data_IF_317957816603
#
_entry.id   IF_317957816603
#
_cell.length_a   1.000
_cell.length_b   1.000
_cell.length_c   1.000
_cell.angle_alpha   90.00
_cell.angle_beta   90.00
_cell.angle_gamma   90.00
#
_symmetry.space_group_name_H-M   'P 1'
#
loop_
_entity.id
_entity.type
_entity.pdbx_description
1 polymer ?
#
# COMPACT_ATOMS: atom_id res chain seq x y z
N UNK A 1 13.77 -3.79 -0.16
CA UNK A 1 12.93 -3.34 -1.16
C UNK A 1 12.58 -2.87 -2.44
N UNK A 2 13.88 -2.64 -2.47
CA UNK A 2 14.26 -2.54 -4.51
C UNK A 2 15.75 -3.54 -4.76
N UNK A 3 15.59 -4.11 -5.57
CA UNK A 3 17.04 -4.50 -6.27
C UNK A 3 18.25 -3.91 -6.28
N UNK A 4 19.19 -4.41 -6.24
CA UNK A 4 20.31 -3.89 -6.32
C UNK A 4 20.86 -3.01 -7.36
N UNK A 5 21.02 -1.48 -7.32
CA UNK A 5 21.63 -0.55 -8.18
C UNK A 5 22.83 -0.45 -8.34
N UNK A 6 22.81 0.05 -9.88
CA UNK A 6 24.68 0.17 -10.29
C UNK A 6 24.64 1.68 -9.56
N UNK A 7 26.53 1.72 -9.82
CA UNK A 7 26.74 2.93 -9.17
C UNK A 7 27.50 3.47 -10.53
N UNK A 8 27.43 5.02 -10.42
CA UNK A 8 28.86 5.59 -11.58
C UNK A 8 30.10 5.42 -11.00
N UNK A 9 30.77 5.89 -11.74
CA UNK A 9 32.57 5.47 -11.37
C UNK A 9 32.85 6.33 -10.10
N UNK A 10 32.31 7.49 -9.74
CA UNK A 10 32.26 8.36 -8.57
C UNK A 10 31.48 7.48 -7.46
N UNK A 11 30.99 6.32 -7.69
CA UNK A 11 30.41 5.26 -6.05
C UNK A 11 28.73 5.92 -6.12
N UNK A 12 28.18 7.21 -7.10
CA UNK A 12 26.87 7.65 -6.68
C UNK A 12 26.06 6.61 -7.07
N UNK A 13 25.01 6.10 -6.64
CA UNK A 13 23.61 5.04 -7.21
C UNK A 13 23.63 5.78 -8.69
N UNK A 14 22.75 4.93 -9.83
CA UNK A 14 22.39 5.33 -10.90
C UNK A 14 21.09 4.42 -11.42
N UNK A 15 20.23 5.06 -11.22
CA UNK A 15 18.97 5.03 -11.71
C UNK A 15 18.27 4.86 -12.54
N UNK A 16 18.06 3.34 -13.25
CA UNK A 16 17.68 3.16 -14.67
C UNK A 16 16.34 3.65 -14.73
N UNK A 17 15.26 3.54 -15.59
CA UNK A 17 13.83 3.66 -15.66
C UNK A 17 13.61 1.95 -14.88
N UNK A 18 13.88 1.07 -14.68
CA UNK A 18 13.60 -0.28 -14.15
C UNK A 18 13.93 -0.39 -12.41
N UNK A 19 14.77 0.35 -12.14
CA UNK A 19 14.90 0.60 -10.84
C UNK A 19 13.92 2.10 -9.68
N UNK A 20 13.75 2.31 -11.06
CA UNK A 20 12.45 3.45 -10.93
C UNK A 20 10.94 3.10 -10.58
N UNK A 21 10.66 1.75 -11.65
CA UNK A 21 9.52 1.09 -11.26
C UNK A 21 9.70 0.51 -10.52
N UNK A 22 10.84 -0.10 -9.41
CA UNK A 22 10.77 -1.02 -8.68
C UNK A 22 10.73 0.15 -6.95
N UNK A 23 11.30 1.67 -7.58
CA UNK A 23 10.90 2.15 -6.22
C UNK A 23 9.33 2.48 -6.13
N UNK A 24 8.84 2.98 -7.37
CA UNK A 24 7.38 3.29 -6.92
C UNK A 24 6.36 2.33 -6.92
N UNK A 25 6.77 1.01 -7.12
CA UNK A 25 6.15 -0.37 -6.84
C UNK A 25 6.50 -0.43 -4.87
N UNK A 26 7.71 -0.13 -4.84
CA UNK A 26 7.72 -0.25 -2.77
C UNK A 26 7.16 0.62 -2.34
N UNK A 27 7.23 2.08 -3.03
CA UNK A 27 6.28 3.40 -2.29
C UNK A 27 4.96 3.39 -1.78
N UNK A 28 4.21 2.41 -3.10
CA UNK A 28 2.81 2.75 -3.21
C UNK A 28 2.50 1.34 -2.18
N UNK A 29 3.23 0.68 -2.27
CA UNK A 29 2.64 -0.78 -1.38
C UNK A 29 3.26 -0.40 0.09
N UNK A 30 4.14 0.65 0.12
CA UNK A 30 3.99 1.24 1.76
C UNK A 30 3.07 2.43 2.28
N UNK A 31 2.57 3.11 1.46
CA UNK A 31 1.54 4.14 1.45
C UNK A 31 -0.26 3.20 1.71
N UNK A 32 -0.17 2.28 0.88
CA UNK A 32 -1.10 0.98 1.30
C UNK A 32 -0.84 0.32 2.82
N UNK A 33 0.43 0.38 3.24
CA UNK A 33 0.21 -0.14 4.62
C UNK A 33 0.91 -1.68 4.50
N UNK A 34 1.47 -1.98 3.53
CA UNK A 34 1.98 -3.61 2.91
C UNK A 34 3.75 -3.68 4.34
N UNK A 35 3.81 -4.13 5.24
CA UNK A 35 5.07 -4.53 5.87
C UNK A 35 6.09 -3.97 5.18
N UNK A 36 6.92 -3.82 5.07
CA UNK A 36 8.75 -3.67 4.62
C UNK A 36 9.06 -4.96 4.58
N UNK A 37 9.01 -6.13 5.63
CA UNK A 37 9.28 -7.31 5.71
C UNK A 37 8.87 -8.22 4.21
N UNK A 38 7.69 -7.57 3.66
CA UNK A 38 6.88 -8.46 2.74
C UNK A 38 7.55 -8.01 1.53
N UNK A 39 8.15 -6.77 1.06
CA UNK A 39 9.25 -6.45 -0.28
C UNK A 39 10.34 -6.75 -0.13
N UNK A 40 10.95 -7.10 1.19
CA UNK A 40 12.25 -7.81 1.53
C UNK A 40 11.73 -8.87 0.78
N UNK A 41 11.42 -9.72 1.32
CA UNK A 41 11.10 -11.09 0.66
C UNK A 41 10.75 -11.26 -0.63
N UNK A 42 9.70 -10.16 -1.08
CA UNK A 42 9.75 -10.16 -2.43
C UNK A 42 10.69 -10.03 -3.14
N UNK A 43 11.69 -9.26 -2.83
CA UNK A 43 13.08 -9.16 -3.42
C UNK A 43 14.15 -10.15 -3.76
N UNK A 44 14.24 -10.37 -2.53
CA UNK A 44 14.74 -11.88 -2.62
C UNK A 44 14.10 -12.96 -2.94
N UNK A 45 13.43 -13.46 -3.09
CA UNK A 45 12.34 -14.72 -4.33
C UNK A 45 12.93 -13.71 -5.69
N UNK A 46 12.74 -12.75 -6.17
CA UNK A 46 12.92 -12.39 -7.57
C UNK A 46 14.10 -12.28 -7.61
N UNK A 47 15.37 -12.46 -7.03
CA UNK A 47 17.08 -12.64 -7.33
C UNK A 47 16.94 -13.86 -7.31
N UNK A 48 16.24 -14.55 -6.73
CA UNK A 48 16.52 -16.62 -7.06
C UNK A 48 16.05 -16.86 -8.54
N UNK A 49 15.42 -15.65 -9.05
CA UNK A 49 15.11 -16.16 -10.60
C UNK A 49 13.84 -16.94 -10.83
N UNK A 50 13.19 -17.69 -11.88
CA UNK A 50 12.51 -18.12 -12.34
C UNK A 50 11.35 -19.27 -11.57
N UNK A 51 13.03 -20.09 -10.29
CA UNK A 51 12.33 -20.92 -10.12
C UNK A 51 11.11 -20.75 -8.78
N UNK A 52 11.10 -19.36 -8.27
CA UNK A 52 10.12 -18.72 -7.13
C UNK A 52 8.72 -18.19 -7.75
N UNK A 53 8.67 -18.32 -9.26
CA UNK A 53 7.31 -17.49 -9.75
C UNK A 53 5.74 -17.67 -8.81
N UNK A 54 5.86 -19.02 -8.44
CA UNK A 54 4.81 -19.26 -7.56
C UNK A 54 4.32 -19.05 -6.27
N UNK A 55 6.08 -18.77 -5.55
CA UNK A 55 6.06 -17.90 -4.15
C UNK A 55 5.76 -16.84 -4.42
N UNK A 56 6.54 -15.74 -5.32
CA UNK A 56 5.94 -14.52 -5.73
C UNK A 56 4.75 -14.30 -6.12
N UNK A 57 4.15 -15.14 -6.63
CA UNK A 57 2.48 -14.68 -6.59
C UNK A 57 1.80 -15.00 -5.63
N UNK A 58 1.69 -16.36 -4.49
CA UNK A 58 1.53 -16.37 -3.62
C UNK A 58 1.87 -15.30 -2.53
N UNK A 59 3.05 -14.53 -1.99
CA UNK A 59 3.24 -13.63 -1.60
C UNK A 59 2.15 -12.21 -1.70
N UNK A 60 2.10 -12.14 -3.01
CA UNK A 60 1.68 -10.86 -3.49
C UNK A 60 0.21 -10.95 -3.37
N UNK A 61 -0.49 -12.44 -3.57
CA UNK A 61 -2.07 -12.60 -3.21
C UNK A 61 -2.26 -12.52 -1.96
N UNK A 62 -1.28 -12.31 -0.83
CA UNK A 62 -1.59 -13.08 0.08
C UNK A 62 -1.58 -11.02 0.68
N UNK A 63 -0.45 -10.32 0.32
CA UNK A 63 -0.32 -8.42 0.28
C UNK A 63 -2.01 -7.99 -0.36
N UNK A 64 -2.25 -8.58 -0.81
CA UNK A 64 -3.49 -8.08 -1.61
C UNK A 64 -4.76 -8.57 -0.74
N UNK A 65 -5.13 -9.77 -0.20
CA UNK A 65 -6.04 -9.75 1.18
C UNK A 65 -5.87 -8.61 2.43
N UNK A 66 -4.57 -8.61 2.86
CA UNK A 66 -3.94 -7.66 3.98
C UNK A 66 -4.84 -5.87 3.28
N UNK A 67 -4.24 -5.32 2.29
CA UNK A 67 -4.93 -3.89 1.59
C UNK A 67 -6.50 -4.44 1.84
N UNK A 68 -6.85 -5.71 1.13
CA UNK A 68 -8.68 -5.56 1.48
C UNK A 68 -9.15 -5.51 2.56
N UNK A 69 -8.60 -6.11 3.82
CA UNK A 69 -8.97 -5.85 4.73
C UNK A 69 -8.69 -4.89 5.54
N UNK A 70 -7.61 -3.90 5.73
CA UNK A 70 -7.17 -2.65 6.04
C UNK A 70 -8.30 -1.50 5.15
N UNK A 71 -8.59 -1.33 3.90
CA UNK A 71 -9.96 -0.83 3.00
C UNK A 71 -11.14 -1.49 3.78
N UNK A 72 -11.43 -2.27 3.95
CA UNK A 72 -12.75 -2.67 5.04
C UNK A 72 -13.04 -2.00 6.35
N UNK A 73 -11.86 -1.72 6.99
CA UNK A 73 -11.54 -1.20 8.08
C UNK A 73 -12.28 0.44 8.03
N UNK A 74 -11.49 1.12 7.15
CA UNK A 74 -11.65 2.31 6.31
C UNK A 74 -12.91 2.58 5.89
N UNK A 75 -13.34 2.06 5.07
CA UNK A 75 -15.09 2.18 4.57
C UNK A 75 -16.12 1.79 5.55
N UNK A 76 -15.75 1.12 6.99
CA UNK A 76 -16.42 1.37 8.09
C UNK A 76 -16.69 2.62 8.84
N UNK A 77 -15.18 3.48 9.24
CA UNK A 77 -14.97 4.03 9.50
C UNK A 77 -15.82 5.51 8.99
N UNK A 78 -15.29 5.35 7.41
CA UNK A 78 -16.23 6.42 6.94
C UNK A 78 -17.69 6.32 6.66
N UNK A 79 -18.33 4.78 6.87
CA UNK A 79 -19.96 5.17 6.70
C UNK A 79 -20.41 5.90 7.96
N UNK A 80 -19.33 5.82 8.77
CA UNK A 80 -20.20 6.26 10.19
C UNK A 80 -19.38 7.72 10.48
N UNK A 81 -18.71 8.46 10.03
CA UNK A 81 -18.62 9.73 9.35
C UNK A 81 -19.61 10.10 8.84
N UNK A 82 -19.77 9.98 7.63
CA UNK A 82 -20.72 10.01 6.35
C UNK A 82 -22.21 10.35 7.29
N UNK A 83 -22.48 9.21 8.03
CA UNK A 83 -23.41 9.38 8.84
C UNK A 83 -23.65 10.49 10.07
N UNK A 84 -22.39 10.95 11.06
CA UNK A 84 -22.67 11.77 11.92
C UNK A 84 -22.23 13.41 10.80
N UNK A 85 -22.01 13.16 10.00
CA UNK A 85 -21.59 14.48 9.13
C UNK A 85 -23.06 14.94 8.71
N UNK A 86 -23.76 13.75 7.86
CA UNK A 86 -25.53 14.11 7.51
C UNK A 86 -26.35 15.16 8.75
N UNK A 87 -26.22 14.32 10.02
CA UNK A 87 -26.39 14.39 11.11
C UNK A 87 -26.70 16.05 11.76
N UNK A 88 -25.05 16.19 11.39
CA UNK A 88 -24.50 18.04 11.70
C UNK A 88 -25.56 18.58 10.68
N UNK A 89 -25.11 18.65 9.38
CA UNK A 89 -26.20 19.47 8.24
C UNK A 89 -27.57 19.74 8.48
N UNK A 90 -28.15 18.53 8.94
CA UNK A 90 -29.60 18.75 9.21
C UNK A 90 -29.50 19.35 10.29
N UNK A 91 -28.99 19.36 11.42
CA UNK A 91 -28.81 20.32 12.60
C UNK A 91 -28.51 21.93 12.36
N UNK A 92 -27.56 21.79 11.40
CA UNK A 92 -27.07 23.29 11.29
C UNK A 92 -28.27 24.15 10.66
N UNK A 93 -29.32 23.37 10.01
CA UNK A 93 -30.07 23.99 9.17
C UNK A 93 -31.67 24.04 10.56
N UNK A 94 -31.75 22.87 11.09
CA UNK A 94 -32.88 23.05 12.30
C UNK A 94 -32.63 24.00 13.28
N UNK A 95 -31.55 23.78 13.60
CA UNK A 95 -30.77 24.22 15.01
C UNK A 95 -30.69 23.29 16.04
N UNK A 96 -30.79 21.84 15.77
CA UNK A 96 -31.30 20.54 16.68
C UNK A 96 -30.93 19.57 16.14
N UNK A 97 -29.57 18.65 17.31
CA UNK A 97 -28.94 17.50 16.95
C UNK A 97 -29.82 16.80 17.72
N UNK A 98 -30.43 15.97 16.57
CA UNK A 98 -30.74 14.12 16.42
C UNK A 98 -29.79 13.35 15.95
N UNK A 99 -29.79 12.34 16.80
CA UNK A 99 -29.39 11.05 16.43
C UNK A 99 -30.11 9.91 16.22
N UNK A 100 -31.79 10.06 16.24
CA UNK A 100 -32.72 8.73 15.91
C UNK A 100 -32.47 8.89 14.06
#
# INVERSE_FOLDING_TARGET
MIPEVTRTAGGIRDYTADDLGWVENAVCMRDAGVPVEMLIEYVRLFREGNGTLEARANLLKEVREQILEARKKYDTALEKLDYKIGRYEVALKTGELTWE
#
